data_IF_185002849128
#
_entry.id   IF_185002849128
#
_cell.length_a   1.000
_cell.length_b   1.000
_cell.length_c   1.000
_cell.angle_alpha   90.00
_cell.angle_beta   90.00
_cell.angle_gamma   90.00
#
_symmetry.space_group_name_H-M   'P 1'
#
loop_
_entity.id
_entity.type
_entity.pdbx_description
1 polymer ?
#
# COMPACT_ATOMS: atom_id res chain seq x y z
N UNK A 1 -5.06 3.89 -2.43
CA UNK A 1 -4.65 3.76 -0.89
C UNK A 1 -5.91 2.70 -0.41
N UNK A 2 -6.86 3.97 -0.03
CA UNK A 2 -8.24 3.94 1.34
C UNK A 2 -8.76 2.69 0.63
N UNK A 3 -8.93 2.10 -0.79
CA UNK A 3 -9.69 1.44 -1.30
C UNK A 3 -8.71 -0.26 -0.79
N UNK A 4 -7.40 -0.04 -1.17
CA UNK A 4 -6.59 -1.19 -0.68
C UNK A 4 -6.69 -1.66 0.69
N UNK A 5 -6.74 -0.63 1.54
CA UNK A 5 -6.77 -0.84 3.37
C UNK A 5 -8.10 -1.42 3.46
N UNK A 6 -9.24 -0.64 2.88
CA UNK A 6 -10.42 -1.18 3.27
C UNK A 6 -11.34 -2.49 2.24
N UNK A 7 -10.79 -2.63 1.80
CA UNK A 7 -11.32 -3.86 1.09
C UNK A 7 -10.06 -5.57 1.77
N UNK A 8 -9.38 -5.28 2.79
CA UNK A 8 -8.94 -5.69 3.61
C UNK A 8 -9.30 -5.72 5.27
N UNK A 9 -10.25 -5.08 5.68
CA UNK A 9 -10.68 -4.80 6.73
C UNK A 9 -10.06 -3.72 7.30
N UNK A 10 -9.18 -3.05 6.89
CA UNK A 10 -7.97 -2.51 7.48
C UNK A 10 -8.11 -0.75 7.83
N UNK A 11 -9.53 -0.63 7.17
CA UNK A 11 -9.69 0.62 7.14
C UNK A 11 -11.49 0.73 7.14
N UNK A 12 -12.01 2.05 6.56
CA UNK A 12 -13.43 2.57 6.74
C UNK A 12 -13.12 3.26 5.66
N UNK A 13 -14.10 3.49 4.88
CA UNK A 13 -14.06 3.83 2.97
C UNK A 13 -15.40 4.96 3.16
N UNK A 14 -15.20 6.28 2.89
CA UNK A 14 -16.87 7.00 2.93
C UNK A 14 -16.72 7.02 1.32
N UNK A 15 -17.57 7.18 0.50
CA UNK A 15 -17.52 7.85 -0.81
C UNK A 15 -17.76 9.52 -0.58
N UNK A 16 -16.90 10.16 -1.30
CA UNK A 16 -16.72 11.92 -1.53
C UNK A 16 -18.82 12.80 -0.80
N UNK A 17 -19.15 11.81 -2.32
CA UNK A 17 -20.66 12.12 -2.23
C UNK A 17 -21.84 11.98 -1.07
N UNK A 18 -20.96 10.80 -0.27
CA UNK A 18 -21.82 10.27 0.67
C UNK A 18 -21.63 10.90 2.34
N UNK A 19 -20.52 11.62 2.11
CA UNK A 19 -19.66 12.70 3.46
C UNK A 19 -20.66 13.59 3.91
N UNK A 20 -21.13 13.61 5.04
CA UNK A 20 -21.76 15.15 5.49
C UNK A 20 -21.02 14.92 7.36
N UNK A 21 -21.23 15.73 8.10
CA UNK A 21 -21.09 16.15 9.11
C UNK A 21 -21.51 15.08 10.33
N UNK A 22 -22.82 14.59 10.12
CA UNK A 22 -24.17 14.03 10.55
C UNK A 22 -23.50 12.52 10.05
N UNK A 23 -23.45 12.57 8.83
CA UNK A 23 -22.98 10.53 8.88
C UNK A 23 -21.46 10.46 9.32
N UNK A 24 -20.64 11.30 9.06
CA UNK A 24 -19.01 11.16 10.09
C UNK A 24 -19.15 11.36 11.27
N UNK A 25 -20.28 11.99 11.97
CA UNK A 25 -20.39 11.86 13.50
C UNK A 25 -20.85 10.55 14.00
N UNK A 26 -22.28 9.71 13.21
CA UNK A 26 -23.09 8.74 13.20
C UNK A 26 -21.93 7.64 13.43
N UNK A 27 -21.12 7.49 12.35
CA UNK A 27 -19.79 6.38 11.82
C UNK A 27 -18.73 6.75 13.11
N UNK A 28 -18.32 7.93 14.04
CA UNK A 28 -17.30 7.18 14.59
C UNK A 28 -18.46 7.54 16.29
N UNK A 29 -19.56 7.61 16.04
CA UNK A 29 -20.31 6.70 17.36
C UNK A 29 -20.54 5.26 17.13
N UNK A 30 -20.34 4.59 16.36
CA UNK A 30 -20.56 3.22 16.15
C UNK A 30 -19.36 2.87 16.23
N UNK A 31 -18.21 3.24 16.06
CA UNK A 31 -17.26 2.40 16.83
C UNK A 31 -16.82 2.43 18.28
N UNK A 32 -16.82 1.09 18.52
CA UNK A 32 -16.10 0.52 19.56
C UNK A 32 -14.54 0.27 19.85
N UNK A 33 -13.67 0.10 20.64
CA UNK A 33 -12.82 -0.46 21.05
C UNK A 33 -12.18 -1.19 20.76
N UNK A 34 -13.11 -2.59 20.44
CA UNK A 34 -12.69 -3.39 19.93
C UNK A 34 -12.41 -3.54 18.20
N UNK A 35 -13.54 -3.21 17.61
CA UNK A 35 -13.55 -2.67 16.38
C UNK A 35 -12.10 -1.94 15.63
N UNK A 36 -12.37 -1.17 16.60
CA UNK A 36 -10.39 0.16 16.41
C UNK A 36 -9.89 -0.70 16.46
N UNK A 37 -9.39 -1.81 17.99
CA UNK A 37 -8.37 -2.31 17.97
C UNK A 37 -8.04 -3.52 16.36
N UNK A 38 -9.12 -4.22 15.93
CA UNK A 38 -9.01 -4.85 14.97
C UNK A 38 -8.51 -3.93 13.79
N UNK A 39 -9.33 -3.10 13.27
CA UNK A 39 -9.00 -2.23 12.46
C UNK A 39 -7.18 -2.00 12.54
N UNK A 40 -6.17 -1.54 13.76
CA UNK A 40 -5.73 -1.23 13.59
C UNK A 40 -4.54 -2.30 13.41
N UNK A 41 -4.77 -3.54 13.62
CA UNK A 41 -4.00 -4.88 13.52
C UNK A 41 -4.00 -5.69 11.92
N UNK A 42 -5.26 -5.36 11.41
CA UNK A 42 -4.97 -5.58 10.12
C UNK A 42 -4.24 -4.46 9.39
N UNK A 43 -4.31 -2.97 9.59
CA UNK A 43 -3.27 -1.83 9.36
C UNK A 43 -2.05 -2.17 9.10
N UNK A 44 -2.05 -2.64 10.23
CA UNK A 44 -0.55 -3.19 11.09
C UNK A 44 0.32 -3.93 10.16
N UNK A 45 -0.96 -5.00 9.82
CA UNK A 45 -0.81 -6.50 8.75
C UNK A 45 -0.09 -6.14 7.18
N UNK A 46 -0.74 -4.74 6.82
CA UNK A 46 -0.84 -4.78 5.86
C UNK A 46 0.55 -3.45 5.45
N UNK A 47 1.26 -3.27 6.16
CA UNK A 47 2.42 -2.32 6.53
C UNK A 47 3.40 -2.66 5.25
N UNK A 48 4.12 -2.22 4.75
CA UNK A 48 5.47 -2.53 3.75
C UNK A 48 6.51 -1.71 4.41
N UNK A 49 7.28 -1.71 5.43
CA UNK A 49 8.29 -1.06 6.16
C UNK A 49 9.49 -1.11 4.98
N UNK A 50 9.51 -2.29 4.48
CA UNK A 50 10.34 -2.77 3.46
C UNK A 50 10.35 -2.38 2.23
N UNK A 51 9.53 -1.25 1.94
CA UNK A 51 9.15 -0.78 0.52
C UNK A 51 10.42 -0.34 -0.26
N UNK A 52 11.01 0.64 0.62
CA UNK A 52 12.40 1.33 -0.23
C UNK A 52 13.42 0.35 -0.77
N UNK A 53 13.96 -0.50 0.29
CA UNK A 53 14.80 -1.41 0.04
C UNK A 53 14.31 -2.46 -1.25
N UNK A 54 13.03 -2.80 -1.39
CA UNK A 54 12.38 -3.08 -2.79
C UNK A 54 12.43 -2.56 -3.56
N UNK A 55 12.45 -1.71 -3.86
CA UNK A 55 12.56 -0.88 -5.17
C UNK A 55 13.93 -0.54 -5.50
N UNK A 56 14.58 0.01 -4.77
CA UNK A 56 16.20 -0.15 -4.87
C UNK A 56 16.90 -1.40 -5.28
N UNK A 57 15.92 -2.36 -4.46
CA UNK A 57 16.79 -3.95 -5.17
C UNK A 57 16.24 -3.99 -6.70
N UNK A 58 15.03 -3.64 -6.86
CA UNK A 58 14.29 -3.82 -8.32
C UNK A 58 15.11 -2.72 -9.11
N UNK A 59 15.54 -1.36 -9.17
CA UNK A 59 16.04 -0.82 -9.57
C UNK A 59 17.71 -1.35 -10.10
N UNK A 60 17.95 -1.92 -8.93
CA UNK A 60 19.92 -2.89 -9.29
C UNK A 60 19.85 -3.54 -9.90
N UNK A 61 18.59 -4.50 -9.80
CA UNK A 61 18.71 -5.45 -10.84
C UNK A 61 18.80 -4.84 -12.30
N UNK A 62 17.86 -4.21 -12.79
CA UNK A 62 17.59 -3.81 -14.29
C UNK A 62 19.21 -2.97 -14.64
N UNK A 63 19.66 -2.76 -13.91
CA UNK A 63 20.78 -1.73 -14.02
C UNK A 63 21.73 -2.96 -14.72
N UNK A 64 21.92 -4.16 -13.69
CA UNK A 64 22.80 -5.00 -14.03
C UNK A 64 22.36 -6.04 -15.36
N UNK A 65 21.16 -6.31 -15.68
CA UNK A 65 20.86 -6.69 -16.76
C UNK A 65 21.29 -5.72 -18.02
N UNK A 66 20.98 -4.34 -18.27
CA UNK A 66 21.37 -3.58 -18.98
C UNK A 66 22.95 -3.75 -19.26
N UNK A 67 23.72 -3.64 -18.64
CA UNK A 67 25.24 -3.69 -18.96
C UNK A 67 25.41 -5.58 -19.31
N UNK A 68 24.83 -6.40 -19.08
CA UNK A 68 25.19 -7.71 -19.93
C UNK A 68 25.00 -7.68 -21.19
N UNK A 69 23.52 -7.24 -21.49
CA UNK A 69 22.94 -6.88 -22.55
C UNK A 69 23.69 -5.67 -23.80
N UNK A 70 24.17 -5.02 -23.20
CA UNK A 70 25.70 -4.12 -23.81
C UNK A 70 26.57 -5.15 -24.08
N UNK A 71 27.20 -5.68 -23.39
CA UNK A 71 28.02 -6.30 -23.33
C UNK A 71 28.25 -7.42 -24.37
N UNK A 72 27.20 -8.54 -24.71
CA UNK A 72 26.92 -9.35 -26.07
C UNK A 72 26.66 -8.77 -26.69
N UNK A 73 26.09 -7.26 -27.07
CA UNK A 73 26.14 -6.35 -28.19
C UNK A 73 27.61 -6.04 -28.57
N UNK A 74 28.33 -6.07 -28.02
CA UNK A 74 29.46 -5.75 -28.52
C UNK A 74 31.03 -6.63 -28.78
N UNK A 75 30.74 -7.72 -28.81
CA UNK A 75 31.04 -9.12 -28.92
C UNK A 75 31.32 -9.94 -30.54
N UNK A 76 29.87 -9.23 -30.90
CA UNK A 76 29.73 -9.63 -32.43
C UNK A 76 29.97 -8.86 -33.64
N UNK A 77 30.98 -7.71 -33.24
CA UNK A 77 31.79 -7.47 -34.55
C UNK A 77 32.86 -7.91 -35.21
#
# INVERSE_FOLDING_TARGET
NAKFLAGRDAALLIQQRDLSAQGLAELLQSLDRTRLLQLAQAARGLARPDAVQAVVAGCNALLAGRETSKQTGRQGR
#
